data_IF_273284128140
#
_entry.id   IF_273284128140
#
_cell.length_a   1.000
_cell.length_b   1.000
_cell.length_c   1.000
_cell.angle_alpha   90.00
_cell.angle_beta   90.00
_cell.angle_gamma   90.00
#
_symmetry.space_group_name_H-M   'P 1'
#
loop_
_entity.id
_entity.type
_entity.pdbx_description
1 polymer ?
#
# COMPACT_ATOMS: atom_id res chain seq x y z
N UNK A 1 -0.42 23.39 1.13
CA UNK A 1 -1.11 22.35 2.07
C UNK A 1 -0.60 20.81 0.91
N UNK A 2 0.53 20.26 1.93
CA UNK A 2 0.60 19.02 1.40
C UNK A 2 -0.36 17.60 2.09
N UNK A 3 -0.93 17.04 1.46
CA UNK A 3 -1.69 16.29 2.35
C UNK A 3 -1.27 14.46 1.90
N UNK A 4 -1.04 13.83 3.66
CA UNK A 4 -0.53 12.96 3.57
C UNK A 4 -1.57 11.78 3.25
N UNK A 5 -1.31 10.83 2.75
CA UNK A 5 -1.98 9.55 2.72
C UNK A 5 -1.52 8.53 3.45
N UNK A 6 -2.53 8.08 4.64
CA UNK A 6 -2.12 6.66 5.34
C UNK A 6 -3.40 5.19 5.19
N UNK A 7 -2.91 5.04 3.90
CA UNK A 7 -4.31 3.80 3.47
C UNK A 7 -3.75 2.19 4.87
N UNK A 8 -4.85 2.05 4.72
CA UNK A 8 -4.89 0.96 5.83
C UNK A 8 -4.58 -0.48 5.09
N UNK A 9 -4.16 -1.37 5.33
CA UNK A 9 -4.54 -2.91 4.94
C UNK A 9 -5.16 -3.58 3.99
N UNK A 10 -6.27 -2.88 4.78
CA UNK A 10 -7.60 -2.98 3.33
C UNK A 10 -7.72 -2.14 2.34
N UNK A 11 -7.16 -1.00 2.24
CA UNK A 11 -7.14 -0.08 0.93
C UNK A 11 -6.07 -1.05 0.14
N UNK A 12 -5.28 -1.25 0.62
CA UNK A 12 -4.01 -2.30 0.10
C UNK A 12 -4.80 -3.46 -0.91
N UNK A 13 -4.92 -4.32 -0.09
CA UNK A 13 -5.73 -5.56 -0.91
C UNK A 13 -6.99 -4.97 -1.77
N UNK A 14 -7.72 -3.81 -1.65
CA UNK A 14 -8.25 -3.85 -2.65
C UNK A 14 -8.13 -3.37 -3.63
N UNK A 15 -7.24 -2.54 -3.52
CA UNK A 15 -6.33 -2.06 -4.74
C UNK A 15 -5.70 -3.02 -5.92
N UNK A 16 -4.95 -3.66 -4.88
CA UNK A 16 -3.97 -5.49 -5.50
C UNK A 16 -4.82 -5.83 -6.33
N UNK A 17 -6.56 -6.74 -5.74
CA UNK A 17 -7.32 -7.32 -6.45
C UNK A 17 -7.44 -6.64 -7.71
N UNK A 18 -7.89 -5.48 -7.91
CA UNK A 18 -8.73 -4.74 -8.89
C UNK A 18 -7.19 -4.56 -9.74
N UNK A 19 -6.00 -5.18 -9.31
CA UNK A 19 -4.68 -4.28 -10.52
C UNK A 19 -4.42 -3.52 -10.52
N UNK A 20 -4.77 -2.24 -9.46
CA UNK A 20 -4.82 -1.00 -9.64
C UNK A 20 -4.24 -0.10 -8.80
N UNK A 21 -3.21 -0.78 -8.30
CA UNK A 21 -1.82 -0.03 -7.87
C UNK A 21 -1.70 0.93 -8.73
N UNK A 22 -1.13 1.50 -9.44
CA UNK A 22 -1.29 2.64 -10.32
C UNK A 22 -1.89 3.90 -9.33
N UNK A 23 -3.26 3.35 -9.44
CA UNK A 23 -4.30 4.90 -9.08
C UNK A 23 -3.95 4.77 -8.04
N UNK A 24 -3.73 4.53 -6.71
CA UNK A 24 -3.37 4.42 -5.48
C UNK A 24 -2.15 5.41 -5.44
N UNK A 25 -0.96 4.50 -6.32
CA UNK A 25 0.16 5.46 -6.47
C UNK A 25 0.14 7.32 -7.20
N UNK A 26 -1.06 7.53 -7.85
CA UNK A 26 -1.53 8.90 -8.27
C UNK A 26 -1.88 9.16 -7.00
N UNK A 27 -2.65 8.86 -6.36
CA UNK A 27 -3.66 9.16 -5.62
C UNK A 27 -2.53 9.70 -4.00
N UNK A 28 -1.75 8.89 -3.60
CA UNK A 28 -0.90 8.99 -2.76
C UNK A 28 0.26 10.59 -3.58
N UNK A 29 0.51 10.58 -4.41
CA UNK A 29 1.35 11.46 -5.23
C UNK A 29 2.77 11.57 -4.77
N UNK A 30 3.44 10.86 -4.32
CA UNK A 30 4.68 10.83 -3.65
C UNK A 30 4.70 11.41 -2.38
N UNK A 31 3.46 11.21 -1.21
CA UNK A 31 3.33 11.23 0.13
C UNK A 31 1.94 10.40 0.88
N UNK A 32 2.39 9.16 0.22
CA UNK A 32 1.86 8.12 0.96
C UNK A 32 2.91 7.56 2.35
N UNK A 33 2.26 7.02 3.78
CA UNK A 33 2.78 6.96 4.46
C UNK A 33 2.10 5.67 5.03
N UNK A 34 2.99 5.02 5.55
CA UNK A 34 2.08 3.92 6.61
C UNK A 34 2.88 3.42 7.95
N UNK A 35 1.85 3.09 8.80
CA UNK A 35 2.73 2.75 9.83
C UNK A 35 3.43 1.04 10.31
N UNK A 36 4.04 0.72 10.63
CA UNK A 36 5.15 -0.72 10.85
C UNK A 36 3.87 -1.80 10.37
N UNK A 37 2.88 -1.60 11.41
CA UNK A 37 1.75 -3.02 11.70
C UNK A 37 1.29 -3.10 10.05
N UNK A 38 0.95 -1.78 9.55
CA UNK A 38 -0.07 -1.88 7.69
C UNK A 38 1.23 -2.58 6.79
N UNK A 39 2.88 -2.13 7.19
CA UNK A 39 3.44 -2.79 6.49
C UNK A 39 3.87 -4.42 6.60
N UNK A 40 4.22 -4.42 7.42
CA UNK A 40 3.81 -6.04 8.07
C UNK A 40 2.61 -6.69 7.43
N UNK A 41 1.55 -6.26 7.49
CA UNK A 41 0.10 -7.13 7.48
C UNK A 41 0.37 -7.14 5.63
N UNK A 42 1.27 -6.24 5.26
CA UNK A 42 0.74 -5.94 3.86
C UNK A 42 1.70 -6.94 2.86
N UNK A 43 3.03 -7.06 3.52
CA UNK A 43 4.11 -7.98 3.75
C UNK A 43 3.09 -9.83 3.51
N UNK A 44 2.42 -10.10 5.26
CA UNK A 44 2.03 -11.42 5.05
C UNK A 44 0.87 -11.12 4.25
N UNK A 45 -0.08 -10.27 3.95
CA UNK A 45 -0.95 -10.49 2.65
C UNK A 45 -0.71 -10.60 1.11
N UNK A 46 0.54 -10.15 0.90
CA UNK A 46 1.57 -10.48 -0.29
C UNK A 46 1.72 -12.24 -0.58
N UNK A 47 1.45 -12.60 0.60
CA UNK A 47 1.94 -14.52 0.28
C UNK A 47 0.26 -15.22 0.08
N UNK A 48 -0.97 -14.12 0.06
CA UNK A 48 -1.96 -14.91 -0.77
C UNK A 48 -1.98 -14.96 -1.88
N UNK A 49 -2.41 -15.90 -2.69
CA UNK A 49 -2.85 -15.91 -3.55
C UNK A 49 -3.92 -14.81 -4.12
N UNK A 50 -3.39 -14.39 -5.48
CA UNK A 50 -4.50 -13.17 -5.90
C UNK A 50 -3.76 -11.87 -5.45
N UNK A 51 -3.00 -11.39 -4.74
CA UNK A 51 -2.63 -10.50 -4.20
C UNK A 51 -0.82 -10.07 -4.38
N UNK A 52 -0.22 -10.88 -5.45
CA UNK A 52 1.08 -10.64 -5.73
C UNK A 52 1.18 -9.10 -5.96
N UNK A 53 0.27 -8.28 -6.69
CA UNK A 53 0.06 -6.77 -6.82
C UNK A 53 0.69 -6.53 -5.63
N UNK A 54 0.06 -6.34 -4.39
CA UNK A 54 0.68 -5.57 -3.18
C UNK A 54 2.01 -5.17 -3.09
N UNK A 55 3.86 -6.61 -3.98
CA UNK A 55 4.61 -6.13 -3.61
C UNK A 55 5.28 -5.25 -4.71
N UNK A 56 4.46 -4.94 -5.50
CA UNK A 56 4.75 -3.64 -6.18
C UNK A 56 4.41 -2.11 -5.49
N UNK A 57 3.44 -2.17 -4.40
CA UNK A 57 2.81 -0.84 -3.76
C UNK A 57 3.82 -0.84 -1.95
N UNK A 58 3.98 -2.99 -1.43
CA UNK A 58 4.54 -2.53 -0.32
C UNK A 58 5.97 -2.10 -0.25
N UNK A 59 6.92 -1.77 -0.82
CA UNK A 59 8.05 -1.81 -0.45
C UNK A 59 8.54 -0.01 -0.51
N UNK A 60 7.78 0.35 -0.99
CA UNK A 60 8.35 2.14 -1.64
C UNK A 60 7.54 3.26 -1.29
N UNK A 61 6.66 2.98 -0.05
CA UNK A 61 6.12 4.16 0.43
C UNK A 61 7.04 4.29 1.78
N UNK A 62 7.28 5.42 2.09
CA UNK A 62 8.16 5.91 3.65
C UNK A 62 7.82 4.74 5.04
N UNK A 63 8.49 4.08 5.63
CA UNK A 63 8.20 3.77 6.90
C UNK A 63 8.19 4.95 7.77
N UNK A 64 7.30 5.53 8.21
CA UNK A 64 7.58 6.49 9.13
C UNK A 64 7.48 5.41 10.40
N UNK A 65 8.52 5.32 11.13
CA UNK A 65 8.63 4.71 12.69
C UNK A 65 9.01 2.93 12.28
#
# INVERSE_FOLDING_TARGET
>A
MAVLLFPDNTVLINFAILNRMDLLGRLANGNGRWCATVAAECDASAQQPGLAALRSGCPVWLRIV
#
